data_IF_586279633560
#
_entry.id   IF_586279633560
#
_cell.length_a   1.000
_cell.length_b   1.000
_cell.length_c   1.000
_cell.angle_alpha   90.00
_cell.angle_beta   90.00
_cell.angle_gamma   90.00
#
_symmetry.space_group_name_H-M   'P 1'
#
loop_
_entity.id
_entity.type
_entity.pdbx_description
1 polymer ?
#
# COMPACT_ATOMS: atom_id res chain seq x y z
N UNK A 1 -4.53 29.37 -6.81
CA UNK A 1 -3.15 29.07 -5.74
C UNK A 1 -2.21 28.00 -6.48
N UNK A 2 -1.15 27.95 -6.38
CA UNK A 2 -0.14 27.49 -6.93
C UNK A 2 -0.41 25.67 -6.32
N UNK A 3 -0.37 25.16 -7.15
CA UNK A 3 -0.72 23.33 -7.11
C UNK A 3 1.18 23.02 -6.36
N UNK A 4 1.23 22.86 -5.69
CA UNK A 4 3.29 22.47 -4.78
C UNK A 4 3.19 21.01 -5.50
N UNK A 5 3.68 21.00 -6.10
CA UNK A 5 4.54 20.08 -6.89
C UNK A 5 5.26 19.21 -5.40
N UNK A 6 5.24 18.29 -5.28
CA UNK A 6 5.64 17.12 -4.48
C UNK A 6 6.00 15.83 -5.05
N UNK A 7 7.10 15.31 -5.10
CA UNK A 7 7.56 13.68 -5.46
C UNK A 7 6.43 13.00 -4.70
N UNK A 8 5.94 12.02 -6.02
CA UNK A 8 5.01 11.12 -5.64
C UNK A 8 5.58 10.00 -6.09
N UNK A 9 5.99 8.92 -5.16
CA UNK A 9 6.55 7.48 -5.31
C UNK A 9 5.46 6.97 -6.07
N UNK A 10 5.95 5.79 -7.30
CA UNK A 10 4.89 5.04 -8.16
C UNK A 10 4.87 3.94 -6.88
N UNK A 11 3.78 3.25 -7.09
CA UNK A 11 3.55 2.24 -6.03
C UNK A 11 4.18 0.96 -6.13
N UNK A 12 4.57 0.36 -7.71
CA UNK A 12 5.24 -0.98 -7.85
C UNK A 12 6.76 -0.25 -7.28
N UNK A 13 7.49 0.52 -7.54
CA UNK A 13 8.61 1.05 -7.14
C UNK A 13 8.72 1.29 -5.21
N UNK A 14 7.90 1.37 -4.79
CA UNK A 14 7.60 1.33 -3.60
C UNK A 14 7.75 0.20 -2.96
N UNK A 15 6.81 -0.40 -3.14
CA UNK A 15 6.34 -1.87 -2.86
C UNK A 15 7.76 -2.63 -2.81
N UNK A 16 8.04 -2.63 -4.20
CA UNK A 16 9.95 -3.36 -4.73
C UNK A 16 10.70 -3.06 -3.48
N UNK A 17 10.87 -1.87 -2.71
CA UNK A 17 11.80 -1.46 -1.79
C UNK A 17 11.38 -1.76 -0.22
N UNK A 18 10.11 -2.43 -0.34
CA UNK A 18 9.77 -3.06 1.08
C UNK A 18 11.18 -4.16 1.10
N UNK A 19 11.74 -4.55 2.10
CA UNK A 19 12.53 -5.36 2.07
C UNK A 19 13.24 -5.22 3.98
N UNK A 20 13.21 -6.41 4.49
CA UNK A 20 13.15 -6.50 5.97
C UNK A 20 14.22 -5.84 6.71
N UNK A 21 15.32 -5.40 5.66
CA UNK A 21 16.38 -4.08 6.33
C UNK A 21 16.21 -2.92 5.96
N UNK A 22 15.13 -3.07 4.97
CA UNK A 22 14.94 -1.28 4.96
C UNK A 22 13.55 -0.96 4.70
N UNK A 23 12.91 -1.42 6.25
CA UNK A 23 11.97 -0.64 6.05
C UNK A 23 11.93 0.62 6.77
N UNK A 24 11.31 1.36 6.18
CA UNK A 24 11.37 2.92 6.66
C UNK A 24 10.22 3.16 7.43
N UNK A 25 11.04 4.27 9.25
CA UNK A 25 10.24 4.19 9.71
C UNK A 25 8.50 5.33 9.20
N UNK A 26 8.22 5.97 8.54
CA UNK A 26 7.27 6.31 7.64
C UNK A 26 7.27 6.39 6.47
N UNK A 27 5.68 5.82 6.27
CA UNK A 27 5.19 5.71 4.65
C UNK A 27 3.83 6.56 4.62
N UNK A 28 3.50 7.48 3.53
CA UNK A 28 2.38 8.00 3.32
C UNK A 28 1.53 7.12 1.72
N UNK A 29 0.70 6.87 2.31
CA UNK A 29 -0.15 6.21 1.02
C UNK A 29 -1.24 7.17 0.43
N UNK A 30 -1.75 7.60 -0.40
CA UNK A 30 -1.95 8.89 -0.86
C UNK A 30 -2.81 8.48 -2.24
N UNK A 31 -4.31 8.05 -2.26
CA UNK A 31 -5.58 7.96 -3.05
C UNK A 31 -6.09 6.97 -3.05
N UNK A 32 -7.20 6.56 -3.23
CA UNK A 32 -8.38 6.32 -2.91
C UNK A 32 -9.12 4.74 -2.90
N UNK A 33 -7.70 3.92 -3.54
CA UNK A 33 -8.17 2.46 -3.67
C UNK A 33 -7.00 1.57 -2.75
N UNK A 34 -8.06 1.16 -1.67
CA UNK A 34 -7.67 0.70 -0.48
C UNK A 34 -7.58 -0.74 -0.91
N UNK A 35 -7.40 -1.63 -1.81
CA UNK A 35 -6.69 -2.65 -2.10
C UNK A 35 -5.30 -2.15 -2.28
N UNK A 36 -5.02 -1.40 -2.42
CA UNK A 36 -3.37 -1.09 -2.90
C UNK A 36 -2.80 -0.73 -1.70
N UNK A 37 -3.63 0.00 -0.96
CA UNK A 37 -3.15 0.16 1.02
C UNK A 37 -2.95 -0.46 1.53
N UNK A 38 -3.83 -1.76 1.76
CA UNK A 38 -3.72 -2.86 2.72
C UNK A 38 -2.87 -3.90 2.24
N UNK A 39 -2.21 -3.51 0.55
CA UNK A 39 -1.55 -5.02 0.04
C UNK A 39 -0.55 -3.95 0.49
N UNK A 40 -0.14 -3.13 0.37
CA UNK A 40 1.19 -2.34 1.21
C UNK A 40 1.16 -2.49 2.51
N UNK A 41 -0.03 -2.07 3.24
CA UNK A 41 0.49 -2.01 4.85
C UNK A 41 1.17 -4.05 4.54
N UNK A 42 -0.15 -4.80 4.82
CA UNK A 42 0.42 -6.44 4.30
C UNK A 42 1.86 -6.56 4.39
N UNK A 43 2.73 -5.63 3.27
CA UNK A 43 4.09 -6.47 3.00
C UNK A 43 4.74 -5.79 4.15
N UNK A 44 4.81 -4.20 4.46
CA UNK A 44 5.27 -4.06 5.90
C UNK A 44 4.69 -5.00 6.93
N UNK A 45 3.64 -5.28 6.87
CA UNK A 45 3.57 -6.63 8.17
C UNK A 45 4.66 -7.15 8.46
N UNK A 46 4.63 -8.18 7.44
CA UNK A 46 4.78 -9.41 6.48
C UNK A 46 6.55 -9.22 7.09
N UNK A 47 7.07 -8.15 6.63
CA UNK A 47 8.38 -7.77 6.64
C UNK A 47 8.91 -7.58 7.75
N UNK A 48 8.36 -6.98 8.72
CA UNK A 48 8.35 -6.35 10.31
C UNK A 48 8.52 -7.55 11.70
N UNK A 49 7.17 -8.46 11.06
CA UNK A 49 7.04 -8.98 12.00
C UNK A 49 7.01 -11.06 11.91
N UNK A 50 6.89 -11.02 10.18
CA UNK A 50 6.79 -12.64 9.62
C UNK A 50 6.08 -13.42 10.06
N UNK A 51 6.60 -14.20 10.69
CA UNK A 51 5.62 -15.31 11.92
C UNK A 51 5.04 -14.42 13.29
N UNK A 52 6.14 -13.53 13.55
CA UNK A 52 5.60 -13.36 14.86
C UNK A 52 4.62 -12.91 15.14
N UNK A 53 3.99 -12.35 16.34
CA UNK A 53 2.15 -11.39 16.90
C UNK A 53 2.63 -10.03 16.36
N UNK A 54 1.47 -9.55 15.31
CA UNK A 54 1.92 -8.27 15.04
C UNK A 54 1.28 -7.13 16.26
N UNK A 55 1.68 -6.25 16.55
CA UNK A 55 1.06 -5.14 17.41
C UNK A 55 0.73 -4.11 16.10
N UNK A 56 0.00 -4.15 15.83
CA UNK A 56 -1.06 -3.19 14.89
C UNK A 56 -1.59 -2.36 15.11
N UNK A 57 -2.09 -1.14 15.37
CA UNK A 57 -2.67 -0.02 16.08
C UNK A 57 -3.18 0.81 14.68
N UNK A 58 -4.59 1.10 14.73
CA UNK A 58 -5.18 2.09 14.01
C UNK A 58 -5.66 3.33 14.55
N UNK A 59 -5.28 4.47 14.18
CA UNK A 59 -5.55 5.73 14.82
C UNK A 59 -5.95 6.18 14.24
N UNK A 60 -7.04 6.90 14.51
CA UNK A 60 -8.64 7.26 13.77
C UNK A 60 -8.47 8.55 14.00
N UNK A 61 -8.09 10.12 13.80
CA UNK A 61 -8.41 11.12 14.19
C UNK A 61 -9.81 12.30 14.51
N UNK A 62 -11.18 11.39 13.45
CA UNK A 62 -11.96 11.47 13.35
C UNK A 62 -12.64 11.24 14.88
N UNK A 63 -12.29 10.08 15.35
CA UNK A 63 -12.91 8.77 16.56
C UNK A 63 -11.44 9.17 17.92
N UNK A 64 -10.77 9.75 17.49
CA UNK A 64 -9.54 9.73 18.79
C UNK A 64 -9.19 11.26 19.28
N UNK A 65 -9.26 11.93 20.37
CA UNK A 65 -8.40 12.93 20.30
C UNK A 65 -7.22 13.29 19.88
N UNK A 66 -6.76 14.43 19.27
CA UNK A 66 -5.23 14.26 18.36
C UNK A 66 -4.04 14.13 19.66
N UNK A 67 -4.34 14.38 20.72
CA UNK A 67 -3.11 14.31 21.56
C UNK A 67 -2.88 13.23 22.02
N UNK A 68 -4.30 11.92 22.39
CA UNK A 68 -3.99 11.01 22.18
C UNK A 68 -3.39 10.44 21.14
N UNK A 69 -3.40 10.47 20.41
CA UNK A 69 -2.48 9.54 19.18
C UNK A 69 -1.06 9.93 19.22
N UNK A 70 -0.59 11.50 19.61
CA UNK A 70 0.45 11.52 19.78
C UNK A 70 0.82 10.46 20.94
N UNK A 71 0.53 10.70 22.13
CA UNK A 71 0.86 10.06 23.27
C UNK A 71 0.98 8.61 23.13
N UNK A 72 0.30 8.25 22.11
CA UNK A 72 0.11 6.59 21.57
C UNK A 72 1.34 6.08 20.38
N UNK A 73 1.94 7.20 20.08
CA UNK A 73 3.48 7.01 19.01
C UNK A 73 4.42 7.59 19.84
N UNK A 74 4.75 7.84 20.92
CA UNK A 74 5.48 8.63 21.85
C UNK A 74 5.26 7.36 23.20
N UNK A 75 4.67 6.99 23.20
CA UNK A 75 4.50 5.67 24.13
C UNK A 75 6.07 4.49 24.21
N UNK A 76 6.40 4.83 25.10
CA UNK A 76 8.08 3.65 24.96
C UNK A 76 7.58 2.81 25.73
N UNK A 77 7.78 1.20 25.17
CA UNK A 77 7.72 -0.01 24.89
C UNK A 77 8.81 -0.16 26.15
N UNK A 78 8.07 -1.05 27.79
CA UNK A 78 9.53 -2.02 28.27
C UNK A 78 10.11 -3.06 27.50
N UNK A 79 9.33 -3.03 26.92
CA UNK A 79 9.59 -4.70 25.95
C UNK A 79 10.64 -4.31 24.55
N UNK A 80 11.05 -2.84 24.15
CA UNK A 80 11.14 -2.35 22.64
C UNK A 80 10.75 -3.45 21.33
N UNK A 81 9.17 -3.88 21.57
CA UNK A 81 8.30 -4.11 20.70
C UNK A 81 8.26 -3.51 19.38
N UNK A 82 9.06 -4.07 18.14
CA UNK A 82 8.56 -3.21 17.15
C UNK A 82 7.10 -2.97 17.22
N UNK A 83 6.03 -1.92 16.70
CA UNK A 83 5.35 -1.23 16.42
C UNK A 83 4.58 -0.51 14.92
N UNK A 84 3.77 -1.15 13.96
CA UNK A 84 3.23 -0.57 13.04
C UNK A 84 2.00 0.27 13.68
N UNK A 85 1.60 1.62 13.67
CA UNK A 85 0.99 2.50 13.48
C UNK A 85 -0.01 2.54 12.04
N UNK A 86 -1.20 2.98 11.95
CA UNK A 86 -1.83 3.22 10.58
C UNK A 86 -2.78 4.40 11.05
N UNK A 87 -2.30 5.56 10.61
CA UNK A 87 -2.87 6.26 10.96
C UNK A 87 -3.72 7.41 9.57
N UNK A 88 -5.14 6.67 9.68
CA UNK A 88 -6.15 7.02 8.84
C UNK A 88 -6.46 8.60 8.75
N UNK A 89 -6.79 9.20 7.76
CA UNK A 89 -7.38 10.31 7.30
C UNK A 89 -6.23 11.56 7.90
N UNK A 90 -4.75 11.92 8.02
CA UNK A 90 -4.02 12.87 8.91
C UNK A 90 -4.61 13.94 8.83
N UNK A 91 -5.43 14.21 7.80
CA UNK A 91 -6.15 16.07 7.86
C UNK A 91 -7.28 16.45 8.97
N UNK A 92 -7.65 15.67 9.71
CA UNK A 92 -8.35 15.46 10.50
C UNK A 92 -7.41 15.51 12.14
N UNK A 93 -6.77 15.70 12.10
CA UNK A 93 -5.34 16.39 13.43
C UNK A 93 -5.74 17.43 13.34
N UNK A 94 -5.48 17.89 14.82
CA UNK A 94 -6.12 19.31 15.16
C UNK A 94 -5.07 20.54 15.88
N UNK A 95 -4.98 21.40 15.93
CA UNK A 95 -4.24 22.21 16.94
C UNK A 95 -2.85 21.78 16.64
N UNK A 96 -1.82 22.65 17.62
CA UNK A 96 -0.32 22.10 17.46
C UNK A 96 0.10 20.54 17.59
N UNK A 97 -0.72 19.21 17.41
CA UNK A 97 -0.48 17.87 17.17
C UNK A 97 0.18 17.98 16.00
N UNK A 98 -0.51 18.83 15.27
CA UNK A 98 -0.01 18.82 13.57
C UNK A 98 1.58 19.15 13.38
N UNK A 99 2.00 20.44 13.73
CA UNK A 99 3.25 20.66 13.86
C UNK A 99 3.95 19.27 15.08
N UNK A 100 3.63 19.32 16.38
CA UNK A 100 3.97 18.16 16.76
C UNK A 100 4.55 16.45 15.62
N UNK A 101 3.76 16.30 14.76
CA UNK A 101 3.26 15.31 13.98
C UNK A 101 4.54 15.12 13.08
N UNK A 102 4.84 16.53 12.61
CA UNK A 102 6.05 17.10 11.58
C UNK A 102 7.26 16.52 11.95
N UNK A 103 7.33 17.15 13.37
CA UNK A 103 8.49 17.12 14.08
C UNK A 103 8.84 15.63 14.47
N UNK A 104 7.55 14.73 14.89
CA UNK A 104 8.06 13.55 14.77
C UNK A 104 8.40 12.47 13.60
N UNK A 105 8.09 13.18 12.95
CA UNK A 105 8.64 12.49 11.71
C UNK A 105 9.93 12.88 10.92
N UNK A 106 10.36 14.00 11.58
CA UNK A 106 11.74 14.44 11.58
C UNK A 106 13.29 13.76 12.39
N UNK A 107 12.30 13.09 13.20
CA UNK A 107 12.93 12.42 14.22
C UNK A 107 12.89 11.15 14.48
N UNK A 108 13.17 10.15 13.18
CA UNK A 108 13.10 8.87 12.86
C UNK A 108 13.40 8.06 14.58
N UNK A 109 12.60 7.14 14.52
CA UNK A 109 12.35 6.07 15.70
C UNK A 109 12.57 4.56 14.86
N UNK A 110 14.00 4.19 15.60
CA UNK A 110 13.87 2.43 14.68
C UNK A 110 12.61 1.37 15.14
N UNK A 111 12.12 2.17 16.51
CA UNK A 111 10.89 0.86 16.68
C UNK A 111 10.03 1.05 16.04
N UNK A 112 9.31 2.07 15.56
CA UNK A 112 8.14 2.08 15.47
C UNK A 112 8.01 2.61 13.74
N UNK A 113 6.60 2.05 13.13
CA UNK A 113 6.66 2.18 11.68
C UNK A 113 5.60 2.85 12.03
N UNK A 114 5.27 4.38 11.57
CA UNK A 114 3.58 4.62 11.15
C UNK A 114 3.24 4.94 9.74
N UNK A 115 2.45 4.59 8.90
CA UNK A 115 1.72 4.80 7.86
C UNK A 115 0.56 5.11 7.60
N UNK A 116 0.98 6.98 7.61
CA UNK A 116 -0.11 7.56 6.83
C UNK A 116 -1.00 6.98 5.85
N UNK A 117 -2.22 7.31 5.50
CA UNK A 117 -3.62 6.72 4.83
C UNK A 117 -4.40 8.24 4.38
N UNK A 118 -4.42 8.01 3.06
CA UNK A 118 -4.67 10.10 2.71
C UNK A 118 -5.69 9.51 1.54
N UNK A 119 -7.11 8.93 1.64
CA UNK A 119 -7.97 8.90 0.33
C UNK A 119 -8.00 9.45 -0.43
N UNK A 120 -7.95 10.73 -0.36
CA UNK A 120 -8.14 11.90 -1.24
C UNK A 120 -6.76 12.18 -2.25
N UNK A 121 -6.64 12.12 -3.26
CA UNK A 121 -5.11 12.80 -3.79
C UNK A 121 -5.19 14.05 -3.93
N UNK A 122 -4.00 14.65 -3.50
CA UNK A 122 -3.09 15.80 -3.68
C UNK A 122 -2.76 16.39 -2.12
N UNK A 123 -2.00 17.43 -1.61
CA UNK A 123 -2.03 18.12 -0.56
C UNK A 123 -2.73 19.66 -0.20
N UNK A 124 -3.83 19.54 -0.03
CA UNK A 124 -4.95 20.27 -0.29
C UNK A 124 -4.59 21.84 0.79
N UNK A 125 -3.93 21.30 1.86
CA UNK A 125 -4.08 22.15 3.28
C UNK A 125 -2.54 22.42 3.64
N UNK A 126 -1.94 23.36 4.06
CA UNK A 126 -0.81 23.20 4.97
C UNK A 126 -0.13 22.48 5.96
N UNK A 127 -0.76 21.59 6.45
CA UNK A 127 -0.04 20.32 7.16
C UNK A 127 0.34 19.41 6.39
N UNK A 128 -0.84 18.99 5.44
CA UNK A 128 -0.55 17.65 4.36
C UNK A 128 0.83 18.29 3.31
N UNK A 129 1.12 19.72 3.23
CA UNK A 129 1.91 20.25 2.34
C UNK A 129 3.50 20.12 2.73
N UNK A 130 3.53 20.12 4.53
CA UNK A 130 4.29 20.50 5.44
C UNK A 130 4.63 18.55 5.57
N UNK A 131 3.68 17.80 5.70
CA UNK A 131 4.30 16.47 5.77
C UNK A 131 4.75 15.49 4.49
N UNK A 132 3.84 16.10 3.25
CA UNK A 132 4.47 15.31 1.86
C UNK A 132 5.92 15.84 1.57
N UNK A 133 6.36 16.91 2.15
CA UNK A 133 7.47 17.25 2.19
C UNK A 133 8.90 16.57 3.22
N UNK A 134 8.05 15.90 4.13
CA UNK A 134 9.14 14.94 5.12
C UNK A 134 9.08 13.69 4.61
N UNK A 135 7.83 13.29 4.67
CA UNK A 135 7.14 11.77 3.79
C UNK A 135 6.76 12.02 2.33
N UNK A 136 7.49 11.28 1.52
CA UNK A 136 7.20 11.32 0.21
C UNK A 136 5.46 10.52 0.27
N UNK A 137 4.37 11.23 -0.68
CA UNK A 137 3.96 10.22 -0.51
C UNK A 137 3.84 8.68 -2.01
N UNK A 138 3.06 7.85 -1.67
CA UNK A 138 3.29 6.67 -2.33
C UNK A 138 2.00 6.82 -3.15
N UNK A 139 1.94 6.53 -4.83
CA UNK A 139 0.55 6.56 -5.32
C UNK A 139 -0.31 5.34 -4.60
N UNK A 140 -1.34 5.12 -4.31
CA UNK A 140 -2.35 4.54 -4.19
C UNK A 140 -3.83 4.86 -4.91
N UNK A 141 -3.03 5.70 -6.00
CA UNK A 141 -4.91 6.20 -6.75
C UNK A 141 -5.45 4.88 -7.75
N UNK A 142 -6.32 5.03 -8.46
CA UNK A 142 -6.93 3.71 -8.42
C UNK A 142 -6.87 4.05 -10.38
N UNK A 143 -6.11 2.97 -10.73
CA UNK A 143 -5.54 3.09 -11.83
C UNK A 143 -6.73 3.37 -13.16
N UNK A 144 -6.21 4.02 -14.65
CA UNK A 144 -6.85 4.28 -15.34
C UNK A 144 -6.83 2.50 -16.03
N UNK A 145 -7.91 2.24 -17.16
CA UNK A 145 -8.29 0.43 -17.96
C UNK A 145 -6.46 0.46 -18.76
N UNK A 146 -5.95 1.63 -18.97
CA UNK A 146 -4.75 1.58 -19.72
C UNK A 146 -3.17 1.58 -19.42
N UNK A 147 -4.24 1.29 -17.54
CA UNK A 147 -2.69 0.62 -17.07
C UNK A 147 -2.82 -0.98 -16.43
N UNK A 148 -3.86 -1.14 -16.71
CA UNK A 148 -4.31 -2.80 -16.01
C UNK A 148 -2.86 -3.71 -17.14
N UNK A 149 -2.76 -3.80 -17.93
CA UNK A 149 -1.57 -4.50 -18.53
C UNK A 149 -0.91 -4.38 -18.46
N UNK A 150 0.46 -3.20 -17.14
CA UNK A 150 1.31 -3.01 -16.45
C UNK A 150 1.01 -3.66 -15.09
N UNK A 151 -0.14 -3.36 -14.91
CA UNK A 151 -0.61 -4.06 -13.21
C UNK A 151 -0.94 -5.19 -13.27
N UNK A 152 -0.95 -6.08 -14.35
CA UNK A 152 -0.60 -7.99 -14.84
C UNK A 152 0.68 -8.09 -14.20
N UNK A 153 0.90 -7.67 -15.56
CA UNK A 153 2.51 -8.15 -15.49
C UNK A 153 3.43 -7.79 -13.97
N UNK A 154 3.19 -6.68 -13.34
CA UNK A 154 3.65 -6.41 -11.98
C UNK A 154 3.32 -8.01 -11.37
N UNK A 155 1.86 -7.79 -11.05
CA UNK A 155 0.73 -9.01 -10.03
C UNK A 155 1.98 -10.35 -10.41
N UNK A 156 1.81 -10.70 -12.31
CA UNK A 156 2.71 -11.90 -12.25
C UNK A 156 4.39 -11.82 -12.19
N UNK A 157 5.18 -11.25 -11.88
CA UNK A 157 6.01 -10.87 -11.25
C UNK A 157 6.02 -11.32 -9.92
N UNK A 158 5.16 -10.68 -9.05
CA UNK A 158 4.82 -11.00 -7.21
C UNK A 158 4.98 -12.63 -7.43
N UNK A 159 4.44 -13.00 -8.25
CA UNK A 159 4.35 -14.42 -8.34
C UNK A 159 5.11 -15.23 -8.87
N UNK A 160 6.32 -14.85 -9.45
CA UNK A 160 7.16 -15.15 -9.96
C UNK A 160 6.93 -16.00 -11.31
N UNK A 161 5.88 -15.47 -12.06
CA UNK A 161 5.96 -15.61 -13.39
C UNK A 161 6.19 -14.94 -14.28
N UNK A 162 7.44 -14.96 -14.87
CA UNK A 162 8.50 -13.54 -15.70
C UNK A 162 7.70 -13.33 -17.43
N UNK A 163 7.42 -15.06 -17.71
CA UNK A 163 7.39 -14.67 -19.59
C UNK A 163 5.49 -15.35 -19.57
N UNK A 164 4.89 -14.60 -19.67
CA UNK A 164 3.90 -14.23 -20.11
C UNK A 164 3.06 -13.74 -21.45
N UNK A 165 2.53 -14.35 -22.79
CA UNK A 165 1.49 -13.86 -23.57
C UNK A 165 0.74 -12.69 -23.08
N UNK A 166 0.96 -12.01 -24.24
CA UNK A 166 -0.85 -10.77 -24.16
C UNK A 166 -1.87 -11.10 -24.40
N UNK A 167 -1.94 -12.60 -25.11
CA UNK A 167 -3.32 -12.74 -25.20
C UNK A 167 -3.66 -13.16 -23.78
N UNK A 168 -2.62 -14.37 -22.99
CA UNK A 168 -2.77 -14.39 -22.05
C UNK A 168 -3.15 -13.20 -20.95
N UNK A 169 -2.73 -12.09 -20.66
CA UNK A 169 -2.47 -10.76 -19.60
C UNK A 169 -3.85 -10.12 -20.48
N UNK A 170 -4.67 -10.20 -21.06
CA UNK A 170 -5.59 -9.67 -21.84
C UNK A 170 -6.93 -10.53 -21.68
N UNK A 171 -6.80 -12.26 -21.98
CA UNK A 171 -8.29 -12.84 -21.07
C UNK A 171 -7.97 -12.57 -19.53
N UNK A 172 -7.03 -12.28 -18.85
CA UNK A 172 -7.09 -12.16 -17.02
C UNK A 172 -7.39 -10.52 -17.11
N UNK A 173 -7.18 -9.84 -18.14
CA UNK A 173 -7.60 -8.52 -17.55
C UNK A 173 -9.20 -8.24 -17.83
N UNK A 174 -9.60 -9.27 -18.81
CA UNK A 174 -11.24 -9.11 -19.44
C UNK A 174 -11.94 -9.76 -17.96
N UNK A 175 -11.39 -10.68 -17.72
CA UNK A 175 -12.28 -11.85 -16.20
C UNK A 175 -11.93 -10.34 -15.23
N UNK A 176 -11.21 -10.08 -14.97
CA UNK A 176 -11.14 -9.01 -13.30
C UNK A 176 -11.67 -7.76 -14.04
N UNK A 177 -11.97 -7.17 -14.90
CA UNK A 177 -12.22 -5.93 -15.06
C UNK A 177 -11.59 -4.63 -14.82
N UNK A 178 -11.94 -4.14 -14.19
CA UNK A 178 -11.59 -2.60 -13.52
C UNK A 178 -11.19 -2.98 -12.30
N UNK A 179 -11.01 -3.88 -11.52
CA UNK A 179 -10.50 -4.07 -10.32
C UNK A 179 -9.41 -4.85 -10.42
N UNK A 180 -8.07 -3.59 -9.32
CA UNK A 180 -7.02 -4.56 -9.31
C UNK A 180 -7.20 -5.86 -8.42
N UNK A 181 -7.91 -5.88 -7.23
CA UNK A 181 -8.06 -6.62 -6.08
C UNK A 181 -8.72 -8.31 -7.16
N UNK A 182 -9.43 -7.82 -8.06
CA UNK A 182 -10.09 -9.09 -8.65
C UNK A 182 -8.32 -9.62 -9.28
N UNK A 183 -8.20 -8.57 -10.23
CA UNK A 183 -6.84 -9.00 -11.44
C UNK A 183 -5.40 -10.12 -10.42
N UNK A 184 -5.36 -9.42 -9.76
CA UNK A 184 -4.31 -10.29 -8.43
C UNK A 184 -5.26 -11.34 -8.05
N UNK A 185 -6.09 -11.83 -7.52
CA UNK A 185 -6.87 -12.82 -7.38
C UNK A 185 -7.04 -13.83 -8.56
N UNK A 186 -7.59 -13.31 -9.83
CA UNK A 186 -6.92 -13.98 -10.88
C UNK A 186 -5.68 -14.79 -11.05
N UNK A 187 -4.96 -13.79 -11.31
CA UNK A 187 -2.91 -14.00 -11.27
C UNK A 187 -2.82 -15.20 -10.18
N UNK A 188 -3.18 -14.83 -8.97
CA UNK A 188 -2.95 -15.67 -7.79
C UNK A 188 -3.13 -16.84 -8.05
N UNK A 189 -4.41 -17.40 -8.51
CA UNK A 189 -5.17 -18.73 -9.05
C UNK A 189 -4.21 -19.70 -9.94
N UNK A 190 -4.15 -18.49 -10.98
CA UNK A 190 -3.21 -19.22 -12.15
C UNK A 190 -2.23 -19.37 -11.70
N UNK A 191 -1.31 -18.66 -10.90
CA UNK A 191 -0.09 -19.34 -9.83
C UNK A 191 -0.12 -20.77 -9.42
N UNK A 192 -1.00 -20.71 -8.55
CA UNK A 192 -1.22 -22.03 -7.70
C UNK A 192 -0.91 -23.07 -8.47
N UNK A 193 -1.78 -23.26 -10.12
CA UNK A 193 -2.13 -23.90 -11.13
C UNK A 193 -1.22 -24.92 -11.88
N UNK A 194 0.06 -22.95 -11.47
CA UNK A 194 1.01 -23.39 -12.37
C UNK A 194 2.25 -24.63 -11.62
N UNK A 195 2.31 -25.80 -12.10
CA UNK A 195 3.32 -26.71 -11.64
C UNK A 195 4.87 -26.01 -12.17
N UNK A 196 5.94 -26.37 -11.98
CA UNK A 196 7.26 -25.79 -12.36
C UNK A 196 7.56 -25.90 -13.43
N UNK A 197 6.80 -26.71 -14.16
CA UNK A 197 6.80 -27.14 -15.78
C UNK A 197 5.80 -26.64 -16.66
N UNK A 198 5.02 -26.37 -16.62
CA UNK A 198 3.31 -25.72 -17.23
C UNK A 198 3.90 -24.14 -18.07
N UNK A 199 3.59 -24.21 -19.27
CA UNK A 199 3.41 -23.09 -19.28
C UNK A 199 1.89 -22.87 -19.61
N UNK A 200 1.53 -21.65 -19.44
CA UNK A 200 0.17 -21.01 -18.88
C UNK A 200 -0.30 -20.96 -20.46
N UNK A 201 -1.61 -21.96 -20.52
CA UNK A 201 -2.60 -21.48 -21.55
C UNK A 201 -3.51 -21.06 -21.40
N UNK A 202 -3.93 -20.57 -22.81
CA UNK A 202 -4.88 -19.56 -22.33
C UNK A 202 -6.83 -20.20 -22.13
N UNK A 203 -6.37 -21.35 -22.28
CA UNK A 203 -7.93 -22.54 -21.67
C UNK A 203 -7.50 -23.07 -20.31
N UNK A 204 -6.50 -23.33 -19.56
CA UNK A 204 -6.21 -23.11 -18.33
C UNK A 204 -7.15 -22.15 -17.74
N UNK A 205 -6.88 -20.79 -18.38
CA UNK A 205 -7.41 -19.47 -17.67
C UNK A 205 -8.69 -19.58 -17.64
N UNK A 206 -9.36 -19.79 -18.88
CA UNK A 206 -10.91 -19.90 -19.14
C UNK A 206 -11.76 -21.06 -18.02
N UNK A 207 -11.06 -22.17 -18.14
CA UNK A 207 -11.65 -23.46 -17.59
C UNK A 207 -11.76 -22.92 -15.64
N UNK A 208 -10.81 -22.20 -15.30
CA UNK A 208 -10.66 -21.60 -14.06
C UNK A 208 -11.07 -20.69 -13.46
N UNK A 209 -11.60 -19.72 -14.39
CA UNK A 209 -12.24 -18.42 -13.47
C UNK A 209 -13.16 -18.94 -13.68
N UNK A 210 -13.94 -19.82 -13.50
CA UNK A 210 -15.73 -19.67 -13.30
C UNK A 210 -16.42 -19.17 -13.97
N UNK A 211 -16.28 -17.80 -14.92
CA UNK A 211 -17.03 -16.85 -15.43
C UNK A 211 -17.28 -16.93 -16.83
N UNK A 212 -18.42 -17.73 -17.20
CA UNK A 212 -19.14 -17.58 -18.13
C UNK A 212 -20.02 -16.56 -18.10
N UNK A 213 -19.31 -15.22 -18.67
CA UNK A 213 -20.45 -14.02 -18.98
C UNK A 213 -21.34 -14.39 -20.00
N UNK A 214 -22.73 -14.61 -19.76
CA UNK A 214 -23.53 -15.54 -20.65
C UNK A 214 -23.80 -13.37 -21.30
#
# INVERSE_FOLDING_TARGET
MASIRFNIIPYNRAFKALQFDAISPFYFLMGEDQFLQQWFIQKITDCLFGNDKVEKMILIPDEMRSNEIMDQLMATDLFNSKKLFILRNPNALKGKVRDEMIDYCQKASDLNTLVFIQNEYGAKNKFIQSLVRVVNPISCATPFESDMIHWAKFFLKENGIYEVSKPIINTLIEIAGDSLSHLKNEIDKVSILLDDSKELNQEDITQFSGWKRK
#
